data_IF_561636694810
#
_entry.id   IF_561636694810
#
_cell.length_a   1.000
_cell.length_b   1.000
_cell.length_c   1.000
_cell.angle_alpha   90.00
_cell.angle_beta   90.00
_cell.angle_gamma   90.00
#
_symmetry.space_group_name_H-M   'P 1'
#
loop_
_entity.id
_entity.type
_entity.pdbx_description
1 polymer ?
#
# COMPACT_ATOMS: atom_id res chain seq x y z
N UNK A 1 -8.43 23.06 -24.42
CA UNK A 1 -7.75 23.08 -23.05
C UNK A 1 -6.17 23.53 -23.35
N UNK A 2 -5.19 23.97 -22.69
CA UNK A 2 -4.12 24.13 -23.00
C UNK A 2 -3.57 23.06 -22.51
N UNK A 3 -2.27 22.05 -23.23
CA UNK A 3 -1.87 21.72 -23.61
C UNK A 3 -0.78 21.02 -21.67
N UNK A 4 -0.74 22.07 -21.04
CA UNK A 4 -0.11 22.00 -20.04
C UNK A 4 -1.22 22.13 -18.90
N UNK A 5 -2.22 22.70 -19.02
CA UNK A 5 -3.57 22.44 -17.83
C UNK A 5 -3.86 20.86 -17.64
N UNK A 6 -3.76 20.54 -19.17
CA UNK A 6 -4.11 19.19 -19.32
C UNK A 6 -3.25 17.95 -18.53
N UNK A 7 -1.86 18.62 -18.76
CA UNK A 7 -0.98 17.46 -17.64
C UNK A 7 -0.65 17.34 -16.55
N UNK A 8 -1.22 19.18 -16.37
CA UNK A 8 -1.42 19.11 -14.75
C UNK A 8 -2.20 18.28 -13.87
N UNK A 9 -3.61 18.03 -14.65
CA UNK A 9 -4.80 17.02 -14.13
C UNK A 9 -4.40 15.84 -14.60
N UNK A 10 -3.68 15.29 -15.23
CA UNK A 10 -3.14 13.87 -15.75
C UNK A 10 -2.18 14.00 -14.40
N UNK A 11 -1.07 14.75 -13.92
CA UNK A 11 -0.28 14.54 -12.93
C UNK A 11 -1.77 14.37 -11.94
N UNK A 12 -2.15 15.41 -11.43
CA UNK A 12 -3.20 15.06 -10.57
C UNK A 12 -4.21 13.79 -9.85
N UNK A 13 -4.47 13.67 -11.03
CA UNK A 13 -5.67 12.01 -11.22
C UNK A 13 -4.32 10.78 -10.76
N UNK A 14 -3.04 10.87 -11.56
CA UNK A 14 -1.97 9.91 -11.15
C UNK A 14 -1.94 9.75 -9.79
N UNK A 15 -1.41 11.20 -9.39
CA UNK A 15 -1.43 10.99 -7.36
C UNK A 15 -2.34 10.28 -6.86
N UNK A 16 -3.57 11.16 -7.23
CA UNK A 16 -5.30 10.46 -6.56
C UNK A 16 -4.65 9.22 -6.35
N UNK A 17 -4.37 8.53 -7.78
CA UNK A 17 -5.10 6.90 -8.02
C UNK A 17 -4.15 6.06 -7.64
N UNK A 18 -3.25 6.54 -7.36
CA UNK A 18 -1.76 5.70 -6.94
C UNK A 18 -1.77 5.17 -5.63
N UNK A 19 -2.12 5.80 -4.76
CA UNK A 19 -2.48 5.43 -3.23
C UNK A 19 -0.92 5.20 -2.79
N UNK A 20 0.09 5.90 -3.38
CA UNK A 20 1.77 5.72 -3.31
C UNK A 20 2.34 6.76 -3.49
N UNK A 21 3.62 6.33 -3.33
CA UNK A 21 4.60 7.74 -4.10
C UNK A 21 5.10 6.86 -5.52
N UNK A 22 4.88 8.45 -6.37
CA UNK A 22 5.08 8.42 -7.46
C UNK A 22 6.82 8.81 -7.81
N UNK A 23 7.46 8.52 -8.93
CA UNK A 23 8.39 9.24 -8.94
C UNK A 23 8.21 10.26 -9.94
N UNK A 24 9.11 11.19 -10.40
CA UNK A 24 8.64 12.12 -12.15
C UNK A 24 9.17 11.36 -13.17
N UNK A 25 9.91 10.07 -13.16
CA UNK A 25 10.21 9.63 -14.18
C UNK A 25 8.59 8.98 -14.62
N UNK A 26 7.63 7.85 -13.65
CA UNK A 26 6.70 7.62 -13.93
C UNK A 26 5.71 8.60 -14.66
N UNK A 27 5.55 9.80 -13.66
CA UNK A 27 4.84 10.93 -14.47
C UNK A 27 5.19 11.48 -15.94
N UNK A 28 6.74 11.38 -16.31
CA UNK A 28 7.51 11.76 -17.88
C UNK A 28 6.45 10.81 -18.42
N UNK A 29 6.28 9.82 -18.01
CA UNK A 29 5.79 8.41 -19.40
C UNK A 29 4.68 8.59 -18.95
N UNK A 30 3.90 9.13 -18.41
CA UNK A 30 2.57 9.37 -18.33
C UNK A 30 1.81 10.80 -19.46
N UNK A 31 3.01 11.71 -19.15
CA UNK A 31 2.79 13.59 -19.39
C UNK A 31 3.31 13.80 -20.41
N UNK A 32 4.46 12.60 -20.91
CA UNK A 32 4.89 12.92 -22.14
C UNK A 32 5.94 14.27 -21.88
N UNK A 33 5.83 14.67 -21.01
CA UNK A 33 6.93 16.13 -20.49
C UNK A 33 8.72 15.34 -20.37
N UNK A 34 9.06 16.20 -21.47
CA UNK A 34 10.72 15.24 -21.38
C UNK A 34 11.61 15.95 -20.00
N UNK A 35 11.75 16.82 -19.48
CA UNK A 35 12.01 17.90 -18.69
C UNK A 35 11.43 17.64 -17.08
N UNK A 36 11.84 16.93 -16.14
CA UNK A 36 11.78 16.32 -14.95
C UNK A 36 11.70 17.68 -13.80
N UNK A 37 12.19 18.50 -14.35
CA UNK A 37 12.34 19.88 -13.77
C UNK A 37 10.75 20.39 -14.09
N UNK A 38 9.81 20.69 -15.33
CA UNK A 38 8.79 20.75 -15.96
C UNK A 38 7.39 19.84 -14.70
N UNK A 39 7.97 18.67 -14.22
CA UNK A 39 7.03 18.13 -13.96
C UNK A 39 6.68 18.58 -12.53
N UNK A 40 8.04 18.48 -11.83
CA UNK A 40 8.08 19.03 -10.17
C UNK A 40 7.78 20.08 -9.99
N UNK A 41 7.58 21.31 -11.22
CA UNK A 41 7.09 22.86 -11.36
C UNK A 41 5.54 22.59 -11.13
N UNK A 42 4.79 21.86 -11.97
CA UNK A 42 3.37 21.26 -12.29
C UNK A 42 3.14 20.78 -11.16
N UNK A 43 3.58 19.85 -10.02
CA UNK A 43 3.55 19.35 -8.46
C UNK A 43 3.22 20.20 -7.64
N UNK A 44 4.37 21.28 -7.82
CA UNK A 44 4.28 22.32 -7.09
C UNK A 44 3.49 22.88 -7.11
N UNK A 45 2.93 24.10 -7.89
CA UNK A 45 1.85 24.00 -8.55
C UNK A 45 0.31 24.47 -7.83
N UNK A 46 0.33 22.51 -8.46
CA UNK A 46 -0.86 21.74 -7.62
C UNK A 46 -0.93 21.61 -5.98
N UNK A 47 0.58 21.53 -5.35
CA UNK A 47 0.63 21.44 -4.19
C UNK A 47 0.04 23.24 -3.43
N UNK A 48 0.42 23.73 -4.02
CA UNK A 48 0.45 25.58 -3.76
C UNK A 48 -0.82 25.55 -3.92
N UNK A 49 -2.07 25.01 -4.96
CA UNK A 49 -2.92 25.19 -5.34
C UNK A 49 -4.28 24.26 -4.14
N UNK A 50 -3.21 23.13 -3.84
CA UNK A 50 -4.66 22.44 -2.70
C UNK A 50 -4.29 22.64 -1.21
N UNK A 51 -3.01 23.71 -1.07
CA UNK A 51 -3.19 24.45 0.28
C UNK A 51 -3.80 25.97 0.52
N UNK A 52 -3.79 26.54 -1.03
CA UNK A 52 -4.64 28.14 -0.74
C UNK A 52 -5.83 27.82 -0.43
N UNK A 53 -6.47 27.00 -1.09
CA UNK A 53 -8.29 26.33 -1.06
C UNK A 53 -8.50 25.70 0.55
N UNK A 54 -7.05 25.47 1.13
CA UNK A 54 -7.57 25.04 2.85
C UNK A 54 -8.13 23.41 2.20
N UNK A 55 -7.81 22.64 1.71
CA UNK A 55 -7.68 21.22 1.54
C UNK A 55 -7.40 20.46 2.49
N UNK A 56 -8.16 19.56 3.15
CA UNK A 56 -7.97 18.45 3.87
C UNK A 56 -6.99 17.34 3.16
N UNK A 57 -6.86 17.29 1.85
CA UNK A 57 -5.81 16.71 1.31
C UNK A 57 -4.51 17.53 0.81
N UNK A 58 -3.31 16.85 0.75
CA UNK A 58 -2.11 17.54 0.62
C UNK A 58 -1.02 16.76 -0.71
N UNK A 59 0.09 17.49 -1.07
CA UNK A 59 0.29 16.85 -2.01
C UNK A 59 2.12 16.44 -0.93
N UNK A 60 2.74 15.86 -0.73
CA UNK A 60 4.24 15.75 -0.43
C UNK A 60 5.44 15.14 -0.90
N UNK A 61 6.53 15.47 -0.50
CA UNK A 61 7.58 15.04 -1.51
C UNK A 61 8.37 14.22 -0.32
N UNK A 62 8.72 12.85 -0.67
CA UNK A 62 9.57 11.72 0.47
C UNK A 62 10.13 11.30 -0.52
N UNK A 63 11.47 11.65 -0.07
CA UNK A 63 13.11 10.91 -1.02
C UNK A 63 12.68 11.23 -2.45
N UNK A 64 12.64 12.65 -2.93
CA UNK A 64 12.04 12.86 -4.58
C UNK A 64 11.21 12.15 -5.15
N UNK A 65 10.28 11.49 -4.05
CA UNK A 65 8.77 11.14 -4.90
C UNK A 65 7.86 11.83 -4.67
N UNK A 66 6.65 11.70 -4.80
CA UNK A 66 5.42 12.64 -4.78
C UNK A 66 4.39 11.78 -3.99
N UNK A 67 3.66 12.31 -3.41
CA UNK A 67 2.20 11.21 -2.67
C UNK A 67 0.97 12.23 -2.90
N UNK A 68 -0.07 12.43 -2.93
CA UNK A 68 -1.33 12.63 -2.34
C UNK A 68 -1.49 11.85 -0.82
N UNK A 69 -1.74 12.29 0.20
CA UNK A 69 -2.54 11.95 1.42
C UNK A 69 -3.33 12.66 2.05
N UNK A 70 -3.83 12.98 2.71
CA UNK A 70 -4.89 13.44 3.93
C UNK A 70 -3.97 13.58 4.89
N UNK A 71 -4.24 15.21 5.10
CA UNK A 71 -3.35 16.09 5.99
C UNK A 71 -2.91 15.51 7.66
N UNK A 72 -2.20 15.45 8.12
CA UNK A 72 -2.09 14.69 9.41
C UNK A 72 -2.88 15.44 10.63
N UNK A 73 -3.52 16.49 10.58
CA UNK A 73 -4.48 17.20 11.59
C UNK A 73 -5.95 16.16 11.25
N UNK A 74 -6.17 15.51 9.71
CA UNK A 74 -7.58 15.12 9.85
C UNK A 74 -7.74 13.52 9.73
N UNK A 75 -6.13 12.82 9.89
CA UNK A 75 -5.90 11.18 10.12
C UNK A 75 -6.38 10.77 11.32
N UNK A 76 -6.74 11.36 12.40
CA UNK A 76 -7.18 10.77 13.58
C UNK A 76 -8.68 10.47 13.36
N UNK A 77 -9.23 11.61 12.48
CA UNK A 77 -10.80 11.46 12.30
C UNK A 77 -11.19 10.32 11.38
N UNK A 78 -10.44 10.32 10.09
CA UNK A 78 -10.63 9.54 8.62
C UNK A 78 -9.82 8.11 8.48
N UNK A 79 -9.32 7.69 10.12
CA UNK A 79 -8.68 6.03 9.70
C UNK A 79 -9.14 4.87 9.72
N UNK A 80 -10.87 5.10 9.97
CA UNK A 80 -11.58 4.02 9.78
C UNK A 80 -12.16 3.89 8.41
N UNK A 81 -11.91 4.99 7.49
CA UNK A 81 -11.96 4.91 6.00
C UNK A 81 -10.88 4.06 4.95
N UNK A 82 -9.70 4.28 5.73
CA UNK A 82 -8.40 3.72 4.76
C UNK A 82 -8.64 2.39 4.58
N UNK A 83 -8.65 2.05 3.50
CA UNK A 83 -8.51 0.59 3.20
C UNK A 83 -7.31 -0.22 3.72
N UNK A 84 -8.06 -1.05 4.88
CA UNK A 84 -6.93 -1.76 5.90
C UNK A 84 -5.73 -2.69 5.46
N UNK A 85 -5.51 -2.32 4.26
CA UNK A 85 -4.61 -3.63 4.17
C UNK A 85 -3.55 -3.09 2.38
N UNK A 86 -2.25 -2.57 3.23
CA UNK A 86 -1.29 -3.08 2.33
C UNK A 86 -0.75 -3.83 3.68
N UNK A 87 -0.83 -5.08 3.65
CA UNK A 87 0.30 -6.33 4.21
C UNK A 87 1.73 -5.83 4.05
N UNK A 88 2.70 -5.61 4.76
CA UNK A 88 4.02 -5.64 4.43
C UNK A 88 4.41 -6.97 3.39
N UNK A 89 5.60 -6.78 2.59
CA UNK A 89 6.11 -7.80 0.94
C UNK A 89 6.21 -8.95 2.02
N UNK A 90 6.71 -9.07 3.33
CA UNK A 90 7.20 -10.09 4.23
C UNK A 90 6.08 -10.53 4.74
N UNK A 91 4.55 -10.10 4.90
CA UNK A 91 3.49 -11.03 5.99
C UNK A 91 3.02 -11.23 4.53
N UNK A 92 3.06 -10.67 3.25
CA UNK A 92 1.96 -11.37 2.11
C UNK A 92 2.92 -12.66 1.46
N UNK A 93 4.53 -12.73 2.01
CA UNK A 93 4.80 -13.70 1.80
C UNK A 93 5.10 -15.38 3.03
N UNK A 94 4.72 -14.30 4.13
CA UNK A 94 4.10 -15.47 5.47
C UNK A 94 3.16 -16.14 4.56
N UNK A 95 2.12 -14.72 4.81
CA UNK A 95 0.63 -15.25 4.44
C UNK A 95 0.46 -16.11 3.12
N UNK A 96 0.98 -16.33 2.12
CA UNK A 96 1.52 -17.51 1.19
C UNK A 96 1.66 -18.69 1.80
N UNK A 97 2.60 -18.50 2.47
CA UNK A 97 3.28 -19.72 2.84
C UNK A 97 2.21 -20.68 3.95
N UNK A 98 1.40 -20.07 4.61
CA UNK A 98 0.55 -19.53 5.28
C UNK A 98 -0.66 -20.68 4.72
N UNK A 99 -1.25 -20.10 3.89
CA UNK A 99 -1.69 -20.44 3.08
C UNK A 99 -2.37 -22.03 2.00
N UNK A 100 -0.97 -22.14 1.61
CA UNK A 100 -0.96 -23.78 1.28
C UNK A 100 -0.03 -24.10 2.28
N UNK A 101 -0.09 -24.11 3.74
CA UNK A 101 0.14 -24.86 4.82
C UNK A 101 -0.85 -24.78 5.99
N UNK A 102 -2.51 -24.46 5.78
CA UNK A 102 -3.03 -24.12 6.38
C UNK A 102 -3.18 -25.19 7.89
N UNK A 103 -2.76 -24.63 8.85
CA UNK A 103 -2.70 -24.96 10.33
C UNK A 103 -1.13 -25.65 10.63
N UNK A 104 -0.69 -25.17 9.82
CA UNK A 104 0.69 -24.93 10.47
C UNK A 104 1.39 -24.52 11.82
N UNK A 105 2.42 -25.36 12.43
CA UNK A 105 2.47 -24.13 13.62
C UNK A 105 3.64 -23.07 13.45
N UNK A 106 2.79 -22.11 14.06
CA UNK A 106 4.14 -21.12 14.16
C UNK A 106 5.36 -21.10 13.87
N UNK A 107 5.86 -22.18 15.26
CA UNK A 107 7.48 -22.86 15.31
C UNK A 107 7.48 -23.28 13.93
N UNK A 108 7.20 -23.87 13.11
CA UNK A 108 7.48 -24.29 12.00
C UNK A 108 7.89 -23.21 10.78
N UNK A 109 6.82 -22.31 10.29
CA UNK A 109 6.90 -21.16 9.75
C UNK A 109 8.22 -20.44 10.17
N UNK A 110 8.19 -20.38 11.52
CA UNK A 110 9.47 -19.86 11.62
C UNK A 110 10.75 -20.27 11.21
N UNK A 111 11.10 -21.66 11.14
CA UNK A 111 12.08 -22.40 10.80
C UNK A 111 12.29 -22.19 9.84
N UNK A 112 11.29 -22.13 9.04
CA UNK A 112 11.50 -22.01 7.58
C UNK A 112 11.57 -20.97 6.95
N UNK A 113 10.71 -19.57 7.03
CA UNK A 113 11.08 -18.17 7.10
C UNK A 113 12.03 -17.36 7.42
N UNK A 114 12.53 -17.99 8.55
CA UNK A 114 13.26 -17.29 9.39
C UNK A 114 13.12 -16.46 10.68
N UNK A 115 13.53 -16.03 11.25
CA UNK A 115 13.09 -15.22 12.57
C UNK A 115 12.16 -14.04 12.42
N UNK A 116 12.39 -13.63 11.43
CA UNK A 116 11.53 -12.50 11.21
C UNK A 116 10.11 -12.67 10.67
N UNK A 117 9.65 -13.60 10.53
CA UNK A 117 8.07 -14.42 10.18
C UNK A 117 7.53 -14.20 11.43
N UNK A 118 7.88 -13.85 12.64
CA UNK A 118 7.45 -13.37 13.77
C UNK A 118 6.63 -12.29 13.83
N UNK A 119 7.30 -11.11 13.59
CA UNK A 119 6.56 -9.91 13.43
C UNK A 119 5.58 -9.78 11.95
N UNK A 120 5.72 -10.85 11.24
CA UNK A 120 4.98 -10.54 9.74
C UNK A 120 3.86 -11.50 10.14
N UNK A 121 3.73 -12.84 11.02
CA UNK A 121 2.80 -13.38 11.72
C UNK A 121 1.81 -12.63 12.75
N UNK A 122 2.64 -11.96 13.42
CA UNK A 122 1.86 -10.64 14.24
C UNK A 122 0.98 -9.86 13.78
N UNK A 123 1.58 -9.28 12.62
CA UNK A 123 0.51 -8.80 11.26
C UNK A 123 -0.70 -9.04 10.69
N UNK A 124 -0.33 -10.07 9.96
CA UNK A 124 -1.40 -10.68 9.74
C UNK A 124 -2.45 -10.77 10.75
N UNK A 125 -2.29 -11.25 11.63
CA UNK A 125 -2.83 -12.10 12.81
C UNK A 125 -3.92 -10.70 13.28
N UNK A 126 -2.96 -9.45 13.58
CA UNK A 126 -3.65 -8.65 14.34
C UNK A 126 -4.74 -7.53 12.86
N UNK A 127 -4.55 -7.74 11.96
CA UNK A 127 -5.36 -7.51 10.51
C UNK A 127 -6.14 -8.90 9.89
N UNK A 128 -6.28 -9.50 11.22
CA UNK A 128 -7.30 -10.63 10.86
C UNK A 128 -7.03 -11.42 9.97
N UNK A 129 -6.44 -12.02 8.99
CA UNK A 129 -6.09 -12.74 8.20
C UNK A 129 -5.94 -14.35 8.44
N UNK A 130 -5.21 -14.35 9.95
CA UNK A 130 -4.65 -15.49 10.39
C UNK A 130 -4.96 -15.53 11.81
N UNK A 131 -5.98 -16.61 12.16
CA UNK A 131 -6.55 -17.17 13.74
C UNK A 131 -4.83 -17.62 14.24
N UNK A 132 -4.92 -17.67 15.71
CA UNK A 132 -3.78 -18.40 16.08
C UNK A 132 -4.68 -19.21 17.37
N UNK A 133 -4.38 -21.17 17.20
CA UNK A 133 -4.62 -21.51 18.37
C UNK A 133 -3.76 -21.92 18.72
N UNK A 134 -4.04 -21.84 20.17
CA UNK A 134 -3.00 -22.79 21.26
C UNK A 134 -2.75 -24.07 21.04
N UNK A 135 -1.61 -24.68 20.56
CA UNK A 135 -1.19 -26.39 20.75
C UNK A 135 0.14 -26.31 21.22
N UNK A 136 -0.05 -27.00 22.70
CA UNK A 136 0.84 -26.77 23.12
C UNK A 136 1.90 -26.03 23.97
N UNK A 137 2.97 -25.81 23.30
CA UNK A 137 4.46 -24.67 23.70
C UNK A 137 4.29 -23.83 22.26
N UNK A 138 3.37 -24.10 21.57
CA UNK A 138 3.28 -23.09 20.14
C UNK A 138 1.69 -22.82 20.01
N UNK A 139 1.37 -22.65 18.58
CA UNK A 139 0.26 -21.89 18.15
C UNK A 139 -0.05 -22.50 17.00
N UNK A 140 -0.69 -23.00 16.51
CA UNK A 140 -1.73 -23.44 14.83
C UNK A 140 -2.17 -22.22 14.50
N UNK A 141 -1.89 -21.90 13.52
CA UNK A 141 -1.97 -20.43 12.67
C UNK A 141 -2.96 -21.36 11.39
N UNK A 142 -3.96 -20.53 11.30
CA UNK A 142 -5.42 -20.72 10.46
C UNK A 142 -5.53 -19.52 9.37
N UNK A 143 -6.11 -19.66 8.57
CA UNK A 143 -6.59 -18.52 7.66
C UNK A 143 -8.22 -18.55 8.04
N UNK A 144 -8.55 -16.97 8.09
CA UNK A 144 -9.78 -16.59 8.16
C UNK A 144 -10.49 -16.61 7.23
N UNK A 145 -11.96 -16.09 7.12
CA UNK A 145 -13.11 -15.87 6.44
C UNK A 145 -12.02 -14.55 4.97
N UNK A 146 -11.87 -13.62 6.40
CA UNK A 146 -11.27 -12.54 5.85
C UNK A 146 -10.63 -12.49 4.76
N UNK A 147 -9.31 -13.90 4.40
CA UNK A 147 -8.08 -13.94 3.70
C UNK A 147 -8.78 -14.19 2.61
N UNK A 148 -10.22 -15.03 2.39
CA UNK A 148 -10.91 -15.80 1.21
C UNK A 148 -11.73 -14.86 0.57
N UNK A 149 -12.24 -13.67 1.31
CA UNK A 149 -12.78 -12.78 1.01
C UNK A 149 -11.92 -11.76 0.03
N UNK A 150 -11.11 -11.21 0.61
CA UNK A 150 -9.22 -10.56 0.05
C UNK A 150 -8.89 -11.07 -1.23
N UNK A 151 -8.66 -12.50 -1.11
CA UNK A 151 -8.14 -13.21 -2.24
C UNK A 151 -8.83 -13.94 -3.40
N UNK A 152 -9.71 -14.29 -2.86
CA UNK A 152 -11.06 -14.64 -4.09
C UNK A 152 -11.62 -13.30 -4.98
N UNK A 153 -11.45 -12.25 -4.62
CA UNK A 153 -11.97 -11.01 -5.44
C UNK A 153 -10.49 -10.40 -6.22
N UNK A 154 -9.47 -11.22 -6.18
CA UNK A 154 -8.89 -10.43 -6.72
C UNK A 154 -7.67 -11.86 -7.78
N UNK A 155 -8.68 -12.72 -8.46
CA UNK A 155 -7.95 -13.51 -9.01
C UNK A 155 -7.22 -12.37 -10.43
N UNK A 156 -6.50 -12.47 -10.04
CA UNK A 156 -5.23 -12.50 -11.63
C UNK A 156 -4.21 -12.89 -10.55
N UNK A 157 -3.97 -14.14 -9.68
CA UNK A 157 -2.85 -14.35 -8.98
C UNK A 157 -1.59 -14.35 -9.80
N UNK A 158 -0.50 -14.05 -9.44
CA UNK A 158 1.33 -13.92 -9.99
C UNK A 158 0.93 -15.38 -10.73
N UNK A 159 0.86 -15.30 -11.84
CA UNK A 159 1.74 -16.37 -12.90
C UNK A 159 3.13 -16.24 -12.46
N UNK A 160 3.59 -17.66 -11.86
CA UNK A 160 4.62 -17.86 -11.68
C UNK A 160 5.57 -18.77 -13.00
N UNK A 161 6.66 -18.37 -13.15
CA UNK A 161 7.21 -18.51 -14.65
C UNK A 161 7.52 -20.58 -14.28
#
# INVERSE_FOLDING_TARGET
MDGMENKKRLIEAALFMSSREISPEELKKLTGIDAPGHIINLINELAEEYKQRGSAIEIREIAGKYIMSVREEYLPFVKEFAKETELSKGAVRVLAYIANNNGILKSEVVKVLGTQAYGYIKEISEKGFVKQVKAGRSKRLYLTEKFNAYFKKGEAGPSTP
#
